data_IF_825610450667
#
_entry.id   IF_825610450667
#
_cell.length_a   1.000
_cell.length_b   1.000
_cell.length_c   1.000
_cell.angle_alpha   90.00
_cell.angle_beta   90.00
_cell.angle_gamma   90.00
#
_symmetry.space_group_name_H-M   'P 1'
#
loop_
_entity.id
_entity.type
_entity.pdbx_description
1 polymer ?
#
# COMPACT_ATOMS: atom_id res chain seq x y z
N UNK A 1 10.35 1.12 16.76
CA UNK A 1 9.54 1.00 15.80
C UNK A 1 8.41 2.93 16.01
N UNK A 2 9.22 3.77 16.22
CA UNK A 2 8.65 5.04 16.42
C UNK A 2 8.96 6.25 15.80
N UNK A 3 9.41 5.82 14.32
CA UNK A 3 10.19 7.11 13.88
C UNK A 3 9.35 7.50 12.44
N UNK A 4 8.39 6.43 11.75
CA UNK A 4 7.91 6.77 10.55
C UNK A 4 6.42 6.61 10.52
N UNK A 5 5.47 7.16 11.57
CA UNK A 5 4.28 7.35 11.15
C UNK A 5 3.92 7.91 9.75
N UNK A 6 2.98 7.28 9.36
CA UNK A 6 2.49 7.99 7.67
C UNK A 6 1.54 8.70 8.25
N UNK A 7 1.78 10.03 7.85
CA UNK A 7 0.92 11.61 8.14
C UNK A 7 -0.30 10.90 7.63
N UNK A 8 -0.94 10.28 6.80
CA UNK A 8 -2.45 9.86 6.33
C UNK A 8 -2.29 8.77 6.00
N UNK A 9 -3.47 7.70 6.04
CA UNK A 9 -4.20 6.68 5.44
C UNK A 9 -3.34 6.54 3.69
N UNK A 10 -4.12 7.98 3.17
CA UNK A 10 -3.88 8.07 1.84
C UNK A 10 -1.92 7.91 1.39
N UNK A 11 -1.23 7.96 2.30
CA UNK A 11 0.05 7.97 1.73
C UNK A 11 0.78 6.05 2.41
N UNK A 12 -0.11 5.84 2.20
CA UNK A 12 0.25 3.96 2.05
C UNK A 12 -0.48 3.53 0.66
N UNK A 13 0.54 2.64 0.08
CA UNK A 13 0.29 2.17 -0.91
C UNK A 13 0.91 0.51 -0.61
N UNK A 14 -0.86 -0.62 -1.28
CA UNK A 14 -0.16 -2.01 -1.09
C UNK A 14 0.12 -2.48 -2.63
N UNK A 15 1.63 -3.14 -2.46
CA UNK A 15 2.30 -3.60 -3.82
C UNK A 15 2.31 -4.86 -3.86
N UNK A 16 1.49 -5.45 -5.17
CA UNK A 16 1.58 -6.94 -4.83
C UNK A 16 2.23 -7.34 -6.67
N UNK A 17 2.81 -7.90 -6.67
CA UNK A 17 3.80 -8.49 -7.63
C UNK A 17 3.86 -7.26 -8.60
N UNK A 18 4.39 -6.50 -8.20
CA UNK A 18 5.09 -5.15 -8.81
C UNK A 18 3.96 -4.01 -9.59
N UNK A 19 3.18 -4.57 -8.31
CA UNK A 19 1.32 -3.38 -9.77
C UNK A 19 1.03 -2.70 -7.98
N UNK A 20 0.90 -1.57 -7.67
CA UNK A 20 -0.28 -0.91 -6.91
C UNK A 20 -1.59 -1.60 -7.33
N UNK A 21 -2.10 -1.41 -5.78
CA UNK A 21 -3.50 -1.76 -5.48
C UNK A 21 -4.32 -0.73 -5.24
N UNK A 22 -5.35 -0.49 -5.72
CA UNK A 22 -6.48 0.53 -6.17
C UNK A 22 -7.11 0.12 -4.74
N UNK A 23 -7.39 1.70 -4.11
CA UNK A 23 -7.76 2.13 -2.56
C UNK A 23 -9.10 1.27 -2.98
N UNK A 24 -10.25 1.55 -3.64
CA UNK A 24 -11.59 0.96 -4.01
C UNK A 24 -11.34 -0.41 -4.47
N UNK A 25 -10.47 -1.14 -4.02
CA UNK A 25 -10.48 -2.95 -5.35
C UNK A 25 -10.51 -4.04 -3.72
N UNK A 26 -11.48 -5.07 -4.27
CA UNK A 26 -11.23 -6.15 -3.16
C UNK A 26 -10.22 -7.29 -3.83
N UNK A 27 -9.40 -7.73 -2.68
CA UNK A 27 -8.39 -8.78 -3.38
C UNK A 27 -9.03 -10.27 -4.29
N UNK A 28 -10.45 -10.21 -4.32
CA UNK A 28 -11.12 -11.42 -5.40
C UNK A 28 -10.39 -9.94 -6.64
N UNK A 29 -10.97 -9.02 -6.89
CA UNK A 29 -10.54 -8.03 -7.88
C UNK A 29 -9.69 -7.98 -8.61
N UNK A 30 -8.41 -8.29 -7.50
CA UNK A 30 -6.97 -8.07 -7.59
C UNK A 30 -6.26 -9.57 -7.31
N UNK A 31 -7.35 -10.66 -7.78
CA UNK A 31 -7.31 -12.20 -8.35
C UNK A 31 -5.97 -12.43 -7.26
N UNK A 32 -6.23 -12.46 -5.91
CA UNK A 32 -5.36 -13.01 -5.16
C UNK A 32 -6.11 -14.54 -4.89
N UNK A 33 -5.28 -15.37 -4.49
CA UNK A 33 -5.81 -16.43 -4.23
C UNK A 33 -6.03 -16.76 -3.21
N UNK A 34 -7.50 -17.38 -2.43
CA UNK A 34 -7.46 -18.20 -1.12
C UNK A 34 -6.80 -19.57 -0.35
N UNK A 35 -6.96 -19.39 0.68
CA UNK A 35 -6.08 -20.60 1.43
C UNK A 35 -4.75 -20.70 1.15
N UNK A 36 -4.55 -19.48 0.77
CA UNK A 36 -2.80 -19.78 0.81
C UNK A 36 -2.18 -18.05 1.23
N UNK A 37 -1.13 -18.38 1.78
CA UNK A 37 -0.13 -17.30 2.50
C UNK A 37 -0.20 -16.54 0.88
N UNK A 38 0.00 -14.69 0.94
CA UNK A 38 0.38 -13.67 0.03
C UNK A 38 0.86 -12.56 0.31
N UNK A 39 2.43 -12.96 0.00
CA UNK A 39 3.98 -11.57 -0.07
C UNK A 39 3.32 -10.58 -0.71
N UNK A 40 2.60 -9.33 0.12
CA UNK A 40 2.89 -7.70 -0.57
C UNK A 40 3.75 -7.00 0.47
N UNK A 41 4.27 -6.05 -0.76
CA UNK A 41 5.01 -4.64 -0.26
C UNK A 41 3.65 -3.77 0.61
N UNK A 42 4.46 -3.05 1.60
CA UNK A 42 3.57 -1.72 1.83
C UNK A 42 4.74 -0.41 1.86
N UNK A 43 3.89 0.52 1.19
CA UNK A 43 4.71 1.35 0.44
C UNK A 43 4.84 2.12 1.25
N UNK A 44 5.56 3.27 1.68
CA UNK A 44 4.50 4.50 2.85
C UNK A 44 5.60 6.23 1.94
N UNK A 45 4.34 6.57 0.88
CA UNK A 45 4.66 8.31 0.15
C UNK A 45 4.93 9.48 1.36
N UNK A 46 6.25 9.66 1.96
CA UNK A 46 6.91 10.63 2.74
C UNK A 46 5.66 11.91 1.43
N UNK A 47 4.73 12.82 2.15
CA UNK A 47 4.50 13.84 1.84
C UNK A 47 5.77 14.99 2.18
N UNK A 48 6.64 14.68 1.31
CA UNK A 48 7.32 15.94 1.53
C UNK A 48 6.89 17.29 0.97
N UNK A 49 6.24 18.25 1.78
CA UNK A 49 5.82 19.81 1.41
C UNK A 49 6.69 20.04 0.38
N UNK A 50 6.66 19.91 -0.96
CA UNK A 50 6.86 20.60 -2.22
C UNK A 50 6.65 22.07 -2.24
N UNK A 51 7.81 22.83 -0.83
CA UNK A 51 7.79 24.28 -0.62
C UNK A 51 7.28 25.20 -1.97
N UNK A 52 6.39 25.76 -1.83
CA UNK A 52 5.92 26.77 -3.02
C UNK A 52 4.99 28.11 -2.15
#
# INVERSE_FOLDING_TARGET
WAEEAPAAVSCLKIVYRGRLLDDDTTLESNKIPCGQSTVVHLAIKNVQDDGK
#
